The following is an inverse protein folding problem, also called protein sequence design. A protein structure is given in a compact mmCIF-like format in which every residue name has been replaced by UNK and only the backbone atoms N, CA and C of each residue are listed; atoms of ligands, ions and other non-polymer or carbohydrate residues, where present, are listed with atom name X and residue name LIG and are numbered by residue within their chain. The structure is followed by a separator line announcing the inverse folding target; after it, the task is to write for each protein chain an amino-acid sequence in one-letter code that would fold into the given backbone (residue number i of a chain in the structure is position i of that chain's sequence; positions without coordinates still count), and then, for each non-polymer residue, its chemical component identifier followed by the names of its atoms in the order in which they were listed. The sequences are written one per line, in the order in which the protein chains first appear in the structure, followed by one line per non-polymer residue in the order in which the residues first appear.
data_IF_272082271973
#
_entry.id   IF_272082271973
#
_cell.length_a   1.000
_cell.length_b   1.000
_cell.length_c   1.000
_cell.angle_alpha   90.00
_cell.angle_beta   90.00
_cell.angle_gamma   90.00
#
_symmetry.space_group_name_H-M   'P 1'
#
loop_
_entity.id
_entity.type
_entity.pdbx_description
1 polymer ?
#
# COMPACT_ATOMS: atom_id res chain seq x y z
N UNK A 1 -25.61 -96.75 22.40
CA UNK A 1 -25.12 -95.76 21.78
C UNK A 1 -24.28 -94.91 22.44
N UNK A 2 -23.18 -94.82 21.98
CA UNK A 2 -21.71 -94.24 22.45
C UNK A 2 -21.90 -93.56 21.60
N UNK A 3 -20.36 -91.86 21.94
CA UNK A 3 -19.05 -91.84 22.80
C UNK A 3 -19.05 -90.35 22.44
N UNK A 4 -18.26 -90.04 23.21
CA UNK A 4 -17.37 -88.97 23.45
C UNK A 4 -16.81 -87.85 22.69
N UNK A 5 -16.64 -87.19 22.84
CA UNK A 5 -15.14 -86.04 22.53
C UNK A 5 -15.79 -84.56 21.65
N UNK A 6 -15.45 -83.36 21.33
CA UNK A 6 -14.10 -82.24 22.18
C UNK A 6 -14.40 -81.51 21.41
N UNK A 7 -13.78 -80.40 22.15
CA UNK A 7 -13.27 -78.86 22.08
C UNK A 7 -13.14 -78.49 20.25
N UNK A 8 -14.16 -77.39 20.24
CA UNK A 8 -12.99 -76.20 20.19
C UNK A 8 -13.59 -74.52 19.82
N UNK A 9 -12.56 -73.45 20.29
CA UNK A 9 -12.93 -72.30 19.99
C UNK A 9 -14.43 -71.24 20.86
N UNK A 10 -13.73 -71.30 22.14
CA UNK A 10 -14.08 -69.82 22.66
C UNK A 10 -13.30 -68.77 21.73
N UNK A 11 -14.11 -67.90 21.07
CA UNK A 11 -13.85 -66.52 20.46
C UNK A 11 -14.92 -65.86 19.80
N UNK A 12 -14.83 -64.80 19.66
CA UNK A 12 -16.42 -64.34 18.94
C UNK A 12 -17.61 -64.34 19.07
N UNK A 13 -17.53 -63.48 20.99
CA UNK A 13 -19.06 -62.82 21.18
C UNK A 13 -18.70 -61.64 22.18
N UNK A 14 -17.31 -60.64 22.13
CA UNK A 14 -17.01 -59.78 22.96
C UNK A 14 -16.16 -58.72 22.30
N UNK A 15 -16.70 -58.50 21.05
CA UNK A 15 -16.00 -57.33 20.20
C UNK A 15 -17.55 -56.23 19.30
N UNK A 16 -17.80 -56.03 19.61
CA UNK A 16 -18.81 -55.08 19.60
C UNK A 16 -19.80 -54.46 20.81
N UNK A 17 -18.57 -53.70 21.51
CA UNK A 17 -18.68 -52.38 22.38
C UNK A 17 -17.74 -51.43 22.87
N UNK A 18 -16.82 -51.48 21.59
CA UNK A 18 -15.48 -50.31 22.11
C UNK A 18 -14.86 -49.89 20.48
N UNK A 19 -15.67 -49.21 19.87
CA UNK A 19 -15.02 -48.45 18.69
C UNK A 19 -16.43 -47.30 18.41
N UNK A 20 -17.29 -46.66 19.21
CA UNK A 20 -17.68 -45.97 19.25
C UNK A 20 -17.40 -44.63 20.57
N UNK A 21 -16.25 -44.09 20.35
CA UNK A 21 -15.55 -43.40 21.40
C UNK A 21 -13.92 -42.62 20.80
N UNK A 22 -13.75 -42.65 19.78
CA UNK A 22 -12.82 -41.78 18.89
C UNK A 22 -12.91 -40.87 17.44
N UNK A 23 -14.13 -40.64 17.50
CA UNK A 23 -14.60 -39.68 16.56
C UNK A 23 -15.45 -38.61 17.13
N UNK A 24 -14.68 -37.74 17.38
CA UNK A 24 -15.34 -36.34 17.53
C UNK A 24 -14.17 -35.39 18.73
N UNK A 25 -13.63 -34.91 17.83
CA UNK A 25 -12.23 -33.67 18.36
C UNK A 25 -11.37 -33.43 17.63
N UNK A 26 -11.72 -33.65 16.48
CA UNK A 26 -11.00 -32.35 15.24
C UNK A 26 -11.58 -31.17 14.68
N UNK A 27 -12.46 -30.57 15.68
CA UNK A 27 -13.02 -29.34 15.31
C UNK A 27 -11.46 -28.42 15.68
N UNK A 28 -10.88 -28.34 14.74
CA UNK A 28 -9.74 -27.05 15.20
C UNK A 28 -9.90 -26.08 15.82
N UNK A 29 -9.21 -26.16 16.90
CA UNK A 29 -10.15 -25.18 17.64
C UNK A 29 -9.48 -23.53 17.34
N UNK A 30 -10.88 -22.85 17.07
CA UNK A 30 -11.24 -21.57 16.87
C UNK A 30 -10.33 -20.82 18.35
N UNK A 31 -9.03 -20.85 17.63
CA UNK A 31 -8.40 -19.96 19.11
C UNK A 31 -9.14 -18.51 19.09
N UNK A 32 -9.77 -18.41 20.66
CA UNK A 32 -10.74 -17.00 20.85
C UNK A 32 -10.14 -16.20 20.79
N UNK A 33 -10.49 -15.01 19.88
CA UNK A 33 -9.73 -13.76 19.77
C UNK A 33 -9.25 -13.11 21.03
N UNK A 34 -9.65 -13.36 22.51
CA UNK A 34 -9.56 -13.00 23.58
C UNK A 34 -8.40 -13.83 23.94
N UNK A 35 -7.89 -14.89 23.91
CA UNK A 35 -6.25 -15.50 24.10
C UNK A 35 -5.61 -15.58 23.04
N UNK A 36 -5.93 -15.08 21.84
CA UNK A 36 -4.33 -14.52 21.17
C UNK A 36 -4.07 -13.45 21.05
N UNK A 37 -4.94 -12.56 21.91
CA UNK A 37 -4.32 -11.27 22.16
C UNK A 37 -4.30 -10.83 23.35
N UNK A 38 -3.90 -11.67 24.19
CA UNK A 38 -3.50 -11.60 25.67
C UNK A 38 -1.90 -11.07 25.66
N UNK A 39 -2.00 -10.45 26.87
CA UNK A 39 -0.30 -9.10 26.39
C UNK A 39 0.37 -10.74 26.95
N UNK A 40 1.44 -10.73 26.49
CA UNK A 40 2.57 -11.81 26.80
C UNK A 40 4.17 -11.34 27.24
N UNK A 41 4.39 -9.86 26.90
CA UNK A 41 5.90 -9.06 27.20
C UNK A 41 6.66 -8.92 26.60
N UNK A 42 5.96 -9.45 24.85
CA UNK A 42 7.07 -9.71 23.62
C UNK A 42 8.12 -8.67 23.46
N UNK A 43 8.70 -7.96 22.95
CA UNK A 43 9.22 -7.20 22.03
C UNK A 43 7.97 -6.12 21.24
N UNK A 44 7.31 -6.86 20.73
CA UNK A 44 5.90 -6.61 19.86
C UNK A 44 4.94 -6.95 20.21
N UNK A 45 3.54 -6.59 20.54
CA UNK A 45 2.44 -7.26 20.46
C UNK A 45 1.17 -6.48 20.74
N UNK A 46 0.35 -7.30 20.01
CA UNK A 46 -0.91 -6.55 19.93
C UNK A 46 -1.70 -7.48 20.90
N UNK A 47 -2.39 -6.41 22.26
CA UNK A 47 -3.05 -6.87 23.02
C UNK A 47 -4.73 -6.25 22.74
N UNK A 48 -5.80 -7.05 23.43
CA UNK A 48 -6.91 -6.34 23.15
C UNK A 48 -7.15 -6.14 24.21
N UNK A 49 -7.53 -4.61 25.04
CA UNK A 49 -8.23 -3.99 26.11
C UNK A 49 -9.50 -3.61 25.88
N UNK A 50 -10.49 -3.78 26.57
CA UNK A 50 -12.08 -3.80 26.40
C UNK A 50 -12.39 -4.54 24.63
N UNK A 51 -13.20 -3.29 23.73
CA UNK A 51 -13.29 -3.45 22.51
C UNK A 51 -12.14 -2.82 21.93
N UNK A 52 -10.88 -2.76 22.16
CA UNK A 52 -10.35 -2.14 21.56
C UNK A 52 -8.84 -2.90 21.30
N UNK A 53 -8.28 -2.93 19.80
CA UNK A 53 -6.52 -3.41 19.78
C UNK A 53 -5.80 -2.36 19.91
N UNK A 54 -4.77 -2.83 20.74
CA UNK A 54 -3.50 -1.75 20.72
C UNK A 54 -2.52 -2.44 20.55
N UNK A 55 -1.72 -2.92 19.40
CA UNK A 55 -0.22 -2.19 19.27
C UNK A 55 0.89 -1.91 20.41
N UNK A 56 1.55 -3.15 21.16
CA UNK A 56 2.26 -2.22 21.86
C UNK A 56 3.88 -2.67 21.09
N UNK A 57 4.84 -2.05 21.61
CA UNK A 57 6.21 -1.47 20.90
C UNK A 57 6.69 -1.26 23.11
N UNK A 58 7.70 -2.63 23.63
CA UNK A 58 8.57 -2.92 24.90
C UNK A 58 7.15 -2.47 26.08
N UNK A 59 6.11 -3.18 25.82
CA UNK A 59 4.88 -2.83 26.76
C UNK A 59 4.57 -1.58 26.21
N UNK A 60 4.66 -0.77 25.62
CA UNK A 60 4.13 0.92 25.45
C UNK A 60 2.97 0.52 24.69
N UNK A 61 2.01 1.78 24.48
CA UNK A 61 1.22 2.08 22.97
C UNK A 61 1.80 2.34 21.96
N UNK A 62 1.64 2.21 21.17
CA UNK A 62 2.33 2.49 19.35
C UNK A 62 1.30 2.71 18.08
N UNK A 63 0.49 3.46 18.23
CA UNK A 63 -0.15 3.70 16.86
C UNK A 63 0.81 3.87 15.38
N UNK A 64 0.24 3.14 14.34
CA UNK A 64 1.33 3.50 13.54
C UNK A 64 0.89 4.98 13.03
N UNK A 65 1.87 5.91 12.70
CA UNK A 65 2.35 7.06 11.94
C UNK A 65 3.08 6.85 10.86
N UNK A 66 2.93 5.84 9.84
CA UNK A 66 3.66 5.18 8.69
C UNK A 66 3.64 6.01 7.39
N UNK A 67 4.97 5.91 6.73
CA UNK A 67 4.55 6.11 5.20
C UNK A 67 5.45 5.11 4.22
N UNK A 68 5.55 4.79 3.62
CA UNK A 68 5.07 3.37 2.38
C UNK A 68 6.97 4.21 1.98
N UNK A 69 7.91 3.55 1.90
CA UNK A 69 9.11 3.46 0.89
C UNK A 69 10.55 3.44 1.57
N UNK A 70 11.59 3.54 0.86
CA UNK A 70 12.52 3.22 0.43
C UNK A 70 13.95 4.06 1.31
N UNK A 71 13.99 5.41 1.10
CA UNK A 71 14.49 6.45 1.34
C UNK A 71 13.59 7.63 2.06
N UNK A 72 14.58 8.84 2.16
CA UNK A 72 14.04 10.19 3.21
C UNK A 72 13.54 9.57 4.94
N UNK A 73 14.27 8.79 5.23
CA UNK A 73 13.76 8.52 6.47
C UNK A 73 13.98 9.20 7.61
N UNK A 74 14.99 10.15 7.41
CA UNK A 74 14.81 11.88 7.51
C UNK A 74 13.64 12.61 7.98
N UNK A 75 13.17 12.43 6.91
CA UNK A 75 12.01 13.40 6.35
C UNK A 75 10.67 12.72 7.15
N UNK A 76 10.62 11.65 7.12
CA UNK A 76 9.65 10.74 8.07
C UNK A 76 9.48 11.47 9.33
N UNK A 77 11.05 11.30 9.74
CA UNK A 77 10.50 11.78 11.24
C UNK A 77 10.58 12.95 11.67
N UNK A 78 11.11 13.77 10.63
CA UNK A 78 10.96 14.79 10.97
C UNK A 78 9.67 15.98 10.55
N UNK A 79 8.73 15.10 10.44
CA UNK A 79 7.35 15.13 9.87
C UNK A 79 6.20 14.63 10.87
N UNK A 80 7.10 14.07 11.82
CA UNK A 80 6.16 13.21 13.24
C UNK A 80 5.84 11.83 12.64
N UNK A 81 6.18 11.55 11.57
CA UNK A 81 6.06 9.99 11.63
C UNK A 81 6.88 8.85 12.30
N UNK A 82 6.51 7.66 12.57
CA UNK A 82 7.22 6.84 13.57
C UNK A 82 7.82 5.45 12.64
N UNK A 83 6.76 5.22 11.99
CA UNK A 83 7.34 3.84 11.08
C UNK A 83 7.30 3.84 9.78
N UNK A 84 8.12 3.10 9.14
CA UNK A 84 8.14 2.99 7.28
C UNK A 84 7.90 1.34 7.36
N UNK A 85 6.92 1.22 6.20
CA UNK A 85 6.40 -0.04 5.45
C UNK A 85 7.72 0.15 4.01
N UNK A 86 7.95 -1.38 3.89
CA UNK A 86 9.09 -1.79 2.42
C UNK A 86 8.48 -2.88 2.18
N UNK A 87 8.60 -3.24 1.44
CA UNK A 87 7.97 -4.27 0.53
C UNK A 87 8.49 -5.54 0.37
N UNK A 88 9.84 -5.52 0.28
CA UNK A 88 10.71 -6.94 0.26
C UNK A 88 12.06 -6.74 0.81
N UNK A 89 12.56 -7.76 1.26
CA UNK A 89 13.87 -7.83 2.20
C UNK A 89 15.19 -7.57 1.99
N UNK A 90 15.23 -7.40 -0.01
CA UNK A 90 16.19 -7.51 -0.42
C UNK A 90 18.16 -6.32 0.11
N UNK A 91 17.67 -5.60 0.90
CA UNK A 91 18.23 -4.72 1.10
C UNK A 91 17.60 -4.37 2.89
N UNK A 92 17.69 -5.33 3.46
CA UNK A 92 16.78 -5.11 4.85
C UNK A 92 18.11 -4.68 5.70
N UNK A 93 18.94 -5.03 5.67
CA UNK A 93 19.86 -4.58 6.61
C UNK A 93 19.96 -2.71 6.67
N UNK A 94 20.38 -2.20 5.60
CA UNK A 94 19.89 -0.87 5.13
C UNK A 94 19.02 -0.38 5.68
N UNK A 95 18.02 -1.18 5.68
CA UNK A 95 16.92 -0.25 5.67
C UNK A 95 16.47 -0.28 7.52
N UNK A 96 16.71 -1.06 7.97
CA UNK A 96 16.91 -1.45 9.31
C UNK A 96 17.50 -0.38 10.28
N UNK A 97 18.44 -0.78 9.78
CA UNK A 97 19.64 0.33 10.21
C UNK A 97 19.50 1.80 9.89
N UNK A 98 18.98 1.94 8.97
CA UNK A 98 18.87 3.49 8.47
C UNK A 98 17.75 4.37 9.33
N UNK A 99 16.23 2.91 9.54
CA UNK A 99 15.07 3.50 10.17
C UNK A 99 15.66 3.50 11.59
N UNK A 100 16.39 2.71 12.15
CA UNK A 100 16.87 2.67 13.62
C UNK A 100 17.36 4.26 14.00
N UNK A 101 18.39 4.58 13.39
CA UNK A 101 19.33 5.90 13.30
C UNK A 101 18.45 6.69 13.07
N UNK A 102 17.34 7.01 12.47
CA UNK A 102 16.43 8.12 12.93
C UNK A 102 15.31 7.88 13.78
N UNK A 103 15.18 6.81 14.85
CA UNK A 103 14.39 6.35 16.16
C UNK A 103 12.90 5.71 15.00
N UNK A 104 13.04 5.58 13.87
CA UNK A 104 11.88 4.85 13.21
C UNK A 104 12.17 3.01 13.81
N UNK A 105 10.20 2.59 12.96
CA UNK A 105 10.30 1.11 13.12
C UNK A 105 9.76 0.94 12.00
N UNK A 106 10.11 -0.73 11.20
CA UNK A 106 9.89 -0.96 9.95
C UNK A 106 8.82 -2.20 9.87
N UNK A 107 7.57 -2.46 8.86
CA UNK A 107 6.80 -3.14 8.77
C UNK A 107 7.93 -3.86 7.05
N UNK A 108 8.41 -5.18 7.87
CA UNK A 108 9.77 -5.67 6.99
C UNK A 108 8.98 -6.57 5.96
N UNK A 109 8.34 -6.32 4.72
CA UNK A 109 7.82 -7.27 3.70
C UNK A 109 8.66 -8.28 3.30
N UNK A 110 8.32 -9.54 3.16
CA UNK A 110 8.47 -10.70 2.41
C UNK A 110 7.62 -11.01 1.24
N UNK A 111 8.43 -10.81 -0.02
CA UNK A 111 7.48 -10.57 -1.30
C UNK A 111 7.40 -12.08 -1.86
N UNK A 112 5.86 -12.50 -0.75
CA UNK A 112 5.61 -13.79 -1.78
C UNK A 112 5.35 -13.65 -3.23
N UNK A 113 6.01 -14.53 -3.44
CA UNK A 113 5.88 -14.63 -5.54
C UNK A 113 4.54 -14.63 -6.03
N UNK A 114 3.96 -14.05 -6.85
CA UNK A 114 2.55 -13.68 -7.28
C UNK A 114 2.19 -14.82 -8.21
N UNK A 115 1.06 -15.37 -8.34
CA UNK A 115 0.66 -15.82 -9.49
C UNK A 115 0.80 -15.36 -10.59
N UNK A 116 0.08 -14.02 -10.90
CA UNK A 116 -0.07 -12.98 -12.22
C UNK A 116 1.51 -12.93 -12.63
N UNK A 117 2.51 -13.15 -11.52
CA UNK A 117 3.92 -13.55 -12.36
C UNK A 117 4.43 -14.90 -12.19
N UNK A 118 3.61 -15.45 -12.95
CA UNK A 118 3.97 -17.23 -13.28
C UNK A 118 4.25 -18.04 -11.97
N UNK A 119 3.88 -17.57 -10.42
CA UNK A 119 4.47 -18.55 -9.51
C UNK A 119 2.66 -19.63 -9.34
N UNK A 120 3.05 -20.62 -9.11
CA UNK A 120 2.62 -21.69 -8.95
C UNK A 120 2.03 -22.09 -7.65
N UNK A 121 1.39 -21.50 -6.88
CA UNK A 121 1.06 -22.36 -5.53
C UNK A 121 0.93 -23.66 -5.48
N UNK A 122 0.59 -24.79 -6.69
CA UNK A 122 0.48 -26.11 -6.10
C UNK A 122 1.76 -26.87 -6.67
N UNK A 123 3.07 -26.14 -7.00
CA UNK A 123 4.05 -26.84 -6.98
C UNK A 123 4.66 -26.44 -5.32
N UNK A 124 4.87 -27.60 -5.03
CA UNK A 124 5.72 -28.02 -3.51
C UNK A 124 6.83 -27.38 -3.44
N UNK A 125 7.46 -28.17 -4.44
CA UNK A 125 9.13 -27.65 -4.08
C UNK A 125 9.38 -26.10 -4.33
N UNK A 126 8.11 -25.15 -5.27
CA UNK A 126 8.79 -24.02 -5.41
C UNK A 126 8.56 -23.25 -4.43
N UNK A 127 7.05 -23.65 -3.59
CA UNK A 127 6.79 -22.84 -2.38
C UNK A 127 7.64 -23.02 -0.97
N UNK A 128 7.94 -24.67 -0.95
CA UNK A 128 9.16 -25.06 -0.27
C UNK A 128 10.59 -24.46 0.08
N UNK A 129 10.85 -24.07 -1.08
CA UNK A 129 11.74 -23.51 -1.41
C UNK A 129 11.70 -21.65 -0.94
N UNK A 130 10.62 -21.30 -1.17
CA UNK A 130 10.64 -19.87 -0.94
C UNK A 130 9.92 -19.65 0.63
N UNK A 131 9.43 -20.46 1.12
CA UNK A 131 9.48 -20.57 2.48
C UNK A 131 11.16 -20.81 3.47
N UNK A 132 11.89 -21.84 2.86
CA UNK A 132 12.60 -21.92 3.39
C UNK A 132 13.86 -20.40 2.77
N UNK A 133 13.99 -19.64 1.79
CA UNK A 133 14.37 -18.37 1.84
C UNK A 133 13.63 -17.34 2.84
N UNK A 134 12.16 -17.63 3.23
CA UNK A 134 12.18 -16.46 4.11
C UNK A 134 12.45 -16.61 5.39
N UNK A 135 12.60 -18.04 5.74
CA UNK A 135 12.89 -18.20 7.20
C UNK A 135 14.35 -17.87 7.56
N UNK A 136 15.07 -17.68 6.73
CA UNK A 136 16.82 -17.71 6.75
C UNK A 136 16.63 -15.63 6.55
N UNK A 137 16.28 -15.47 6.14
CA UNK A 137 15.90 -13.48 6.54
C UNK A 137 15.18 -13.15 7.59
N UNK A 138 14.33 -13.88 8.13
CA UNK A 138 13.18 -13.81 9.54
C UNK A 138 14.29 -14.29 10.33
N UNK A 139 15.38 -15.10 10.54
CA UNK A 139 16.14 -15.79 11.32
C UNK A 139 17.22 -14.58 11.45
N UNK A 140 17.68 -14.17 10.59
CA UNK A 140 18.92 -13.03 10.55
C UNK A 140 18.32 -11.68 11.05
N UNK A 141 17.04 -11.27 10.72
CA UNK A 141 16.61 -9.95 11.07
C UNK A 141 15.65 -9.77 12.41
N UNK A 142 15.23 -11.09 12.94
CA UNK A 142 14.48 -10.96 13.84
C UNK A 142 14.67 -9.77 15.63
N UNK A 143 15.96 -10.19 15.56
CA UNK A 143 16.15 -9.07 16.50
C UNK A 143 16.86 -7.74 16.29
N UNK A 144 16.83 -7.28 14.88
CA UNK A 144 17.06 -5.76 14.78
C UNK A 144 15.96 -4.86 15.94
N UNK A 145 15.96 -4.03 16.33
CA UNK A 145 15.81 -3.43 17.43
C UNK A 145 14.07 -2.24 16.44
N UNK A 146 14.67 -2.01 15.15
CA UNK A 146 13.69 -0.82 14.52
C UNK A 146 12.77 -2.28 13.70
N UNK A 147 13.02 -3.53 13.42
CA UNK A 147 11.46 -4.35 13.00
C UNK A 147 10.33 -4.43 14.44
N UNK A 148 9.27 -3.45 13.74
CA UNK A 148 8.03 -3.33 14.12
C UNK A 148 6.92 -4.87 13.91
N UNK A 149 7.37 -5.75 12.55
CA UNK A 149 6.28 -6.90 11.99
C UNK A 149 7.09 -7.44 10.58
N UNK A 150 6.19 -8.12 10.65
CA UNK A 150 6.37 -9.01 9.35
C UNK A 150 5.23 -8.72 8.50
N UNK A 151 5.46 -8.56 7.08
CA UNK A 151 4.68 -8.26 6.28
C UNK A 151 4.67 -9.26 5.01
N UNK A 152 3.80 -10.34 5.53
CA UNK A 152 4.00 -11.84 4.74
C UNK A 152 3.05 -11.18 3.15
N UNK A 153 4.05 -11.19 2.31
CA UNK A 153 3.00 -11.12 1.05
C UNK A 153 2.53 -9.48 0.80
N UNK A 154 2.28 -9.03 -0.75
CA UNK A 154 1.54 -7.50 -0.39
C UNK A 154 0.65 -8.33 -2.15
N UNK A 155 -0.49 -7.94 -1.87
CA UNK A 155 -1.57 -7.88 -2.75
C UNK A 155 -1.47 -9.56 -4.06
N UNK A 156 -1.38 -10.73 -3.13
CA UNK A 156 -1.16 -11.56 -3.85
C UNK A 156 -2.61 -12.19 -3.81
N UNK A 157 -3.99 -11.35 -3.41
CA UNK A 157 -4.97 -11.55 -3.83
C UNK A 157 -4.93 -11.16 -5.48
N UNK A 158 -4.29 -10.30 -5.90
CA UNK A 158 -4.78 -10.00 -7.21
C UNK A 158 -4.48 -10.63 -8.55
N UNK A 159 -5.48 -10.84 -8.86
CA UNK A 159 -5.68 -11.76 -10.11
C UNK A 159 -5.57 -13.01 -10.18
N UNK A 160 -5.73 -13.37 -8.37
CA UNK A 160 -5.47 -14.81 -8.24
C UNK A 160 -6.30 -15.80 -8.51
N UNK A 161 -5.83 -16.85 -8.81
CA UNK A 161 -7.63 -17.95 -8.95
C UNK A 161 -6.56 -18.95 -8.17
N UNK A 162 -5.77 -19.41 -7.80
CA UNK A 162 -4.76 -20.13 -6.49
C UNK A 162 -5.19 -20.29 -5.44
N UNK A 163 -6.01 -20.92 -5.39
CA UNK A 163 -6.15 -20.53 -3.31
C UNK A 163 -4.83 -20.93 -2.67
N UNK A 164 -4.18 -21.77 -3.17
CA UNK A 164 -3.09 -22.76 -1.86
C UNK A 164 -1.83 -21.60 -1.84
N UNK A 165 -1.89 -20.32 -2.55
CA UNK A 165 -1.51 -19.29 -1.70
C UNK A 165 -1.59 -18.80 -0.10
N UNK A 166 -2.97 -19.13 0.25
CA UNK A 166 -2.98 -18.73 1.03
C UNK A 166 -2.66 -19.91 2.46
N UNK A 167 -2.69 -20.99 2.09
CA UNK A 167 -1.74 -21.86 2.45
C UNK A 167 -0.33 -21.52 3.23
N UNK A 168 0.36 -21.09 1.77
CA UNK A 168 1.57 -21.14 2.00
C UNK A 168 2.07 -19.48 2.59
N UNK A 169 0.96 -18.36 2.69
CA UNK A 169 0.87 -17.36 3.61
C UNK A 169 0.78 -17.90 5.11
N UNK A 170 -0.32 -18.85 5.04
CA UNK A 170 -0.26 -19.31 6.76
C UNK A 170 1.05 -19.81 7.14
N UNK A 171 2.03 -20.94 6.40
CA UNK A 171 3.33 -21.77 6.70
C UNK A 171 4.22 -20.60 6.76
N UNK A 172 4.40 -19.42 5.91
CA UNK A 172 5.11 -18.57 6.34
C UNK A 172 4.94 -17.69 7.39
N UNK A 173 4.18 -17.34 8.16
CA UNK A 173 3.55 -16.91 9.27
C UNK A 173 3.30 -18.36 10.56
N UNK A 174 3.12 -18.78 10.32
CA UNK A 174 3.48 -19.94 11.24
C UNK A 174 4.87 -20.20 11.53
N UNK A 175 5.72 -20.38 10.27
CA UNK A 175 7.14 -20.37 10.45
C UNK A 175 7.99 -18.76 10.99
N UNK A 176 7.39 -18.10 10.82
CA UNK A 176 7.84 -16.29 11.79
C UNK A 176 7.70 -16.71 12.99
N UNK A 177 6.40 -17.29 13.58
CA UNK A 177 5.61 -17.74 15.11
C UNK A 177 6.83 -18.11 15.73
N UNK A 178 7.50 -19.89 14.91
CA UNK A 178 8.20 -20.24 15.83
C UNK A 178 10.04 -19.72 15.60
N UNK A 179 10.48 -19.21 14.98
CA UNK A 179 12.04 -18.49 14.90
C UNK A 179 11.87 -17.04 15.63
N UNK A 180 10.79 -16.34 15.26
CA UNK A 180 10.80 -15.33 16.01
C UNK A 180 9.29 -14.87 16.64
N UNK A 181 9.43 -15.52 18.09
CA UNK A 181 7.81 -15.03 18.94
C UNK A 181 8.21 -13.27 19.16
N UNK A 182 8.75 -12.58 19.02
CA UNK A 182 8.75 -11.19 19.37
C UNK A 182 8.26 -10.67 18.55
N UNK A 183 7.95 -10.35 17.42
CA UNK A 183 7.23 -9.71 16.33
C UNK A 183 5.95 -10.18 15.81
N UNK A 184 4.82 -9.53 15.54
CA UNK A 184 3.38 -10.05 14.87
C UNK A 184 3.72 -10.45 13.11
N UNK A 185 2.72 -10.92 12.44
CA UNK A 185 2.54 -11.18 11.64
C UNK A 185 1.12 -10.62 10.93
N UNK A 186 2.01 -9.48 9.32
CA UNK A 186 0.62 -9.39 8.78
C UNK A 186 0.54 -9.74 7.07
N UNK A 187 -0.34 -9.32 6.46
CA UNK A 187 -0.61 -9.82 5.07
C UNK A 187 -1.41 -8.86 4.49
N UNK A 188 -1.08 -8.13 3.31
CA UNK A 188 -1.61 -7.19 2.61
C UNK A 188 -2.71 -6.81 1.52
N UNK A 189 -3.60 -7.18 1.47
CA UNK A 189 -4.29 -7.27 0.58
C UNK A 189 -4.55 -6.04 -0.28
N UNK A 190 -5.17 -6.28 -1.34
CA UNK A 190 -5.81 -5.00 -2.46
C UNK A 190 -7.64 -5.07 -2.30
N UNK A 191 -7.69 -3.79 -1.58
CA UNK A 191 -9.02 -3.79 -1.16
C UNK A 191 -10.38 -4.40 -0.02
N UNK A 192 -11.38 -4.07 -0.21
CA UNK A 192 -12.04 -4.39 1.02
C UNK A 192 -13.23 -5.91 0.46
N UNK A 193 -12.65 -6.81 0.13
CA UNK A 193 -13.77 -7.83 -0.27
C UNK A 193 -13.86 -8.43 0.83
N UNK A 194 -14.98 -8.84 1.46
CA UNK A 194 -15.81 -9.37 2.69
C UNK A 194 -15.46 -11.07 2.36
N UNK A 195 -15.86 -11.72 1.12
CA UNK A 195 -15.38 -12.82 0.35
C UNK A 195 -13.67 -13.21 1.08
N UNK A 196 -12.90 -12.64 0.75
CA UNK A 196 -11.16 -12.57 0.53
C UNK A 196 -11.33 -12.52 2.25
N UNK A 197 -11.45 -11.59 2.68
CA UNK A 197 -11.30 -11.46 4.13
C UNK A 197 -11.66 -12.58 5.38
N UNK A 198 -13.05 -12.91 4.88
CA UNK A 198 -13.51 -14.47 5.20
C UNK A 198 -12.51 -15.66 5.18
N UNK A 199 -12.04 -15.68 3.56
CA UNK A 199 -10.91 -16.78 3.10
C UNK A 199 -9.90 -16.73 3.96
N UNK A 200 -9.20 -15.34 4.06
CA UNK A 200 -7.80 -15.36 4.53
C UNK A 200 -8.10 -15.92 6.38
N UNK A 201 -8.86 -15.20 6.89
CA UNK A 201 -9.80 -15.77 8.14
C UNK A 201 -9.36 -16.75 8.43
N UNK A 202 -9.64 -18.14 7.78
CA UNK A 202 -10.23 -19.35 7.86
C UNK A 202 -8.78 -19.59 7.63
N UNK A 203 -8.24 -19.30 5.97
CA UNK A 203 -6.51 -20.46 5.70
C UNK A 203 -5.74 -19.87 6.32
N UNK A 204 -5.62 -18.57 6.72
CA UNK A 204 -4.29 -17.56 7.51
C UNK A 204 -4.53 -17.74 9.01
N UNK A 205 -5.02 -18.39 10.15
CA UNK A 205 -5.02 -18.28 11.31
C UNK A 205 -3.88 -17.89 11.97
N UNK A 206 -2.54 -18.10 11.72
CA UNK A 206 -1.24 -17.51 12.08
C UNK A 206 -1.38 -16.45 11.82
N UNK A 207 -2.03 -15.29 10.77
CA UNK A 207 -1.66 -13.94 10.62
C UNK A 207 -2.47 -13.38 11.53
N UNK A 208 -1.48 -12.45 12.75
CA UNK A 208 -2.44 -11.30 13.60
C UNK A 208 -2.86 -10.35 13.45
N UNK A 209 -2.61 -9.96 12.29
CA UNK A 209 -3.29 -8.48 11.43
C UNK A 209 -3.60 -8.74 9.80
N UNK A 210 -4.72 -8.20 9.67
CA UNK A 210 -5.14 -7.70 8.09
C UNK A 210 -4.59 -6.61 7.60
N UNK A 211 -3.95 -6.52 6.47
CA UNK A 211 -3.60 -5.16 6.24
C UNK A 211 -4.49 -4.98 4.72
N UNK A 212 -4.58 -3.38 4.88
CA UNK A 212 -5.33 -3.35 3.24
C UNK A 212 -4.76 -2.12 2.18
N UNK A 213 -4.25 -2.38 1.28
CA UNK A 213 -3.81 -1.55 0.06
C UNK A 213 -5.20 -0.81 -0.10
N UNK A 214 -5.24 0.93 0.31
CA UNK A 214 -6.58 1.40 -0.62
C UNK A 214 -6.42 2.75 -0.48
N UNK A 215 -7.28 3.22 -1.14
CA UNK A 215 -6.74 4.66 -1.76
C UNK A 215 -8.14 5.44 -1.82
N UNK A 216 -9.42 5.26 -2.87
CA UNK A 216 -10.18 5.88 -2.94
C UNK A 216 -11.71 5.07 -1.79
N UNK A 217 -11.81 3.63 -2.55
CA UNK A 217 -13.01 2.80 -1.95
C UNK A 217 -12.13 2.67 0.06
N UNK A 218 -11.94 3.43 0.44
CA UNK A 218 -11.94 3.96 2.17
C UNK A 218 -13.05 3.89 2.96
N UNK A 219 -14.13 4.19 2.00
CA UNK A 219 -15.60 4.07 3.00
C UNK A 219 -15.99 3.18 3.50
N UNK A 220 -16.46 3.64 4.66
CA UNK A 220 -17.67 1.98 5.68
C UNK A 220 -15.87 0.90 5.96
N UNK A 221 -14.93 1.32 6.23
CA UNK A 221 -13.87 -0.10 6.40
C UNK A 221 -14.12 -0.77 7.99
N UNK A 222 -14.07 0.26 8.69
CA UNK A 222 -14.45 -0.64 10.03
C UNK A 222 -16.36 -1.50 9.88
N UNK A 223 -17.24 -1.15 9.17
CA UNK A 223 -18.34 -1.64 9.07
C UNK A 223 -18.07 -3.13 7.93
N UNK A 224 -17.28 -2.74 7.39
CA UNK A 224 -16.67 -3.93 6.43
C UNK A 224 -16.34 -5.01 7.21
N UNK A 225 -15.11 -4.52 7.94
CA UNK A 225 -14.37 -5.33 8.73
C UNK A 225 -15.23 -6.15 9.79
N UNK A 226 -16.63 -5.52 10.79
CA UNK A 226 -17.28 -5.93 11.47
C UNK A 226 -18.22 -6.71 10.61
N UNK A 227 -18.09 -6.62 9.69
CA UNK A 227 -19.14 -7.91 8.60
C UNK A 227 -18.92 -8.80 8.31
N UNK A 228 -17.51 -9.25 8.36
CA UNK A 228 -16.54 -10.26 8.08
C UNK A 228 -16.38 -10.94 8.99
N UNK A 229 -16.17 -12.16 8.94
CA UNK A 229 -15.41 -13.03 10.29
C UNK A 229 -14.64 -12.79 11.09
N UNK A 230 -13.46 -11.69 10.34
CA UNK A 230 -12.43 -11.26 10.92
C UNK A 230 -12.48 -10.40 12.43
N UNK A 231 -11.66 -10.89 13.38
CA UNK A 231 -12.21 -10.23 14.50
C UNK A 231 -10.70 -9.58 15.28
N UNK A 232 -9.83 -9.84 14.64
CA UNK A 232 -8.73 -8.69 15.07
C UNK A 232 -8.60 -7.21 14.61
N UNK A 233 -7.58 -6.96 14.79
CA UNK A 233 -7.05 -5.70 14.54
C UNK A 233 -7.01 -5.47 12.42
N UNK A 234 -6.57 -4.35 12.42
CA UNK A 234 -6.35 -4.15 10.80
C UNK A 234 -5.60 -2.64 10.94
N UNK A 235 -4.66 -2.98 9.72
CA UNK A 235 -3.80 -2.09 9.32
C UNK A 235 -4.08 -1.29 8.00
N UNK A 236 -3.92 -0.23 7.66
CA UNK A 236 -4.38 0.30 6.43
C UNK A 236 -3.03 0.26 5.74
N UNK A 237 -2.12 -0.34 4.83
CA UNK A 237 -0.85 -0.75 4.69
C UNK A 237 -0.42 -0.03 3.27
N UNK A 238 -1.31 0.58 2.48
CA UNK A 238 -1.10 1.55 2.01
C UNK A 238 -2.47 2.65 1.28
N UNK A 239 -1.91 3.98 1.93
CA UNK A 239 -3.53 5.07 1.94
C UNK A 239 -2.41 6.10 0.80
N UNK A 240 -3.27 6.98 0.11
CA UNK A 240 -2.52 8.15 -0.48
C UNK A 240 -3.85 8.78 -1.93
N UNK A 241 -2.94 9.65 -2.35
CA UNK A 241 -3.82 9.96 -4.04
C UNK A 241 -5.00 8.49 -4.25
N UNK A 242 -5.57 9.26 -5.01
CA UNK A 242 -6.63 8.47 -5.94
C UNK A 242 -6.27 7.33 -6.42
N UNK A 243 -6.51 6.06 -7.03
CA UNK A 243 -5.93 5.18 -7.71
C UNK A 243 -5.92 5.97 -9.25
N UNK A 244 -5.17 5.42 -10.40
CA UNK A 244 -5.19 5.59 -11.83
C UNK A 244 -6.62 4.67 -12.26
N UNK A 245 -7.16 3.62 -11.61
CA UNK A 245 -7.93 2.85 -11.94
C UNK A 245 -9.43 3.15 -11.17
N UNK A 246 -9.16 4.70 -10.33
CA UNK A 246 -10.47 5.06 -9.62
C UNK A 246 -10.84 6.33 -10.50
N UNK A 247 -10.37 6.59 -11.25
CA UNK A 247 -10.20 8.29 -11.91
C UNK A 247 -10.92 8.16 -13.51
N UNK A 248 -11.52 9.58 -13.49
CA UNK A 248 -11.71 9.68 -15.19
C UNK A 248 -11.19 9.30 -16.01
N UNK A 249 -11.50 9.00 -16.86
CA UNK A 249 -10.33 9.18 -18.40
C UNK A 249 -10.39 9.62 -19.53
N UNK A 250 -9.51 10.67 -20.17
CA UNK A 250 -9.65 11.33 -21.47
C UNK A 250 -10.69 10.60 -22.56
N UNK A 251 -10.86 10.61 -23.83
CA UNK A 251 -11.30 10.10 -25.02
C UNK A 251 -10.25 8.83 -25.55
N UNK A 252 -8.78 9.23 -24.89
CA UNK A 252 -7.84 8.40 -25.39
C UNK A 252 -7.25 7.37 -24.34
N UNK A 253 -8.51 7.13 -23.21
CA UNK A 253 -8.03 6.64 -22.05
C UNK A 253 -6.81 6.88 -21.16
N UNK A 254 -6.24 7.87 -21.19
CA UNK A 254 -5.23 8.67 -20.58
C UNK A 254 -6.11 8.81 -18.96
N UNK A 255 -5.90 8.32 -17.75
CA UNK A 255 -6.32 8.43 -16.17
C UNK A 255 -6.14 10.17 -15.83
N UNK A 256 -7.14 10.85 -15.87
CA UNK A 256 -7.09 12.37 -14.87
C UNK A 256 -6.48 12.27 -13.88
N UNK A 257 -5.58 13.02 -13.47
CA UNK A 257 -4.68 12.93 -12.23
C UNK A 257 -4.92 14.35 -11.20
N UNK A 258 -4.88 14.39 -10.10
CA UNK A 258 -5.38 14.87 -8.82
C UNK A 258 -4.37 16.06 -9.20
N UNK A 259 -4.24 17.23 -8.79
CA UNK A 259 -3.44 18.53 -8.45
C UNK A 259 -3.26 17.69 -7.28
N UNK A 260 -1.96 18.18 -6.85
CA UNK A 260 -1.26 18.38 -5.48
C UNK A 260 -2.14 19.01 -4.65
N UNK A 261 -3.32 19.60 -4.49
CA UNK A 261 -3.96 19.78 -3.23
C UNK A 261 -4.99 19.39 -3.34
N UNK A 262 -6.09 18.83 -4.90
CA UNK A 262 -6.85 17.77 -4.11
C UNK A 262 -6.24 16.61 -3.61
N UNK A 263 -4.88 16.05 -3.94
CA UNK A 263 -4.48 14.95 -3.05
C UNK A 263 -4.72 14.98 -1.79
N UNK A 264 -3.75 16.29 -0.96
CA UNK A 264 -4.09 16.64 -0.02
C UNK A 264 -4.74 16.39 0.60
N UNK A 265 -5.88 17.15 -0.21
CA UNK A 265 -7.40 17.34 0.68
C UNK A 265 -7.90 15.99 0.91
N UNK A 266 -7.96 15.02 -0.27
CA UNK A 266 -8.16 13.59 -0.50
C UNK A 266 -7.85 12.39 1.02
N UNK A 267 -6.05 12.57 0.68
CA UNK A 267 -5.80 12.03 1.58
C UNK A 267 -6.16 12.75 3.12
N UNK A 268 -6.32 13.67 3.51
CA UNK A 268 -6.46 13.96 5.25
C UNK A 268 -7.95 13.28 5.30
N UNK A 269 -8.96 13.65 4.22
CA UNK A 269 -10.30 13.43 4.83
C UNK A 269 -10.47 11.59 4.80
N UNK A 270 -9.18 10.73 4.46
CA UNK A 270 -9.25 9.36 4.31
C UNK A 270 -8.75 8.99 5.62
N UNK A 271 -7.67 9.41 5.94
CA UNK A 271 -6.86 9.39 6.85
C UNK A 271 -7.80 9.83 8.12
N UNK A 272 -8.53 10.78 8.68
CA UNK A 272 -9.71 11.16 9.58
C UNK A 272 -10.64 10.39 9.96
N UNK A 273 -11.04 9.62 8.71
CA UNK A 273 -12.51 8.82 8.46
C UNK A 273 -11.96 7.05 8.70
N UNK A 274 -10.90 6.83 8.35
CA UNK A 274 -10.59 5.34 8.48
C UNK A 274 -9.30 5.06 9.30
N UNK A 275 -8.34 5.50 9.75
CA UNK A 275 -6.67 5.37 10.12
C UNK A 275 -6.70 6.20 11.57
N UNK A 276 -7.43 7.49 11.67
CA UNK A 276 -7.15 8.03 12.88
C UNK A 276 -7.56 7.10 14.31
N UNK A 277 -6.58 7.03 15.25
CA UNK A 277 -6.59 6.09 16.48
C UNK A 277 -8.18 5.95 17.24
N UNK A 278 -8.73 7.02 16.82
CA UNK A 278 -10.47 7.15 17.65
C UNK A 278 -10.92 5.55 17.09
N UNK A 279 -10.20 5.41 15.48
CA UNK A 279 -11.32 3.92 15.11
C UNK A 279 -10.71 2.78 15.79
N UNK A 280 -11.71 2.42 16.26
CA UNK A 280 -11.15 0.81 17.49
C UNK A 280 -10.52 -0.49 17.15
N UNK A 281 -10.69 -0.78 15.97
CA UNK A 281 -9.47 -2.07 15.38
C UNK A 281 -8.70 -1.59 14.57
N UNK A 282 -8.54 0.03 14.18
CA UNK A 282 -7.40 0.33 13.25
C UNK A 282 -5.98 0.21 14.15
N UNK A 283 -4.59 0.10 13.45
CA UNK A 283 -3.57 -0.09 14.54
C UNK A 283 -3.02 1.07 14.12
N UNK A 284 -3.30 1.93 12.51
CA UNK A 284 -2.32 2.96 12.33
C UNK A 284 -2.52 2.81 10.49
N UNK A 285 -1.37 3.46 10.00
CA UNK A 285 -1.44 3.21 8.50
C UNK A 285 -0.10 4.00 8.07
N UNK A 286 0.07 3.31 6.69
CA UNK A 286 1.14 3.58 5.86
C UNK A 286 0.88 4.70 4.61
N UNK A 287 1.36 6.37 5.04
CA UNK A 287 0.96 6.80 3.48
C UNK A 287 1.81 6.55 2.39
N UNK A 288 1.30 6.78 1.09
CA UNK A 288 2.12 6.23 -0.20
C UNK A 288 2.01 7.15 -0.96
N UNK A 289 3.36 7.48 -1.61
CA UNK A 289 4.08 6.75 -1.80
C UNK A 289 5.43 8.24 -1.31
N UNK A 290 6.22 7.90 0.09
CA UNK A 290 7.03 8.86 0.65
C UNK A 290 8.44 8.92 -0.04
N UNK A 291 8.50 9.70 -1.19
CA UNK A 291 9.26 10.35 -1.91
C UNK A 291 9.00 9.98 -3.20
N UNK A 292 9.74 10.00 -4.48
CA UNK A 292 9.50 9.81 -5.91
C UNK A 292 9.64 8.45 -6.41
N UNK A 293 8.57 8.52 -7.23
CA UNK A 293 8.39 7.07 -8.00
C UNK A 293 7.76 7.43 -9.23
N UNK A 294 8.00 6.60 -10.21
CA UNK A 294 7.61 6.60 -11.83
C UNK A 294 6.43 5.74 -11.02
N UNK A 295 4.96 5.96 -11.76
CA UNK A 295 3.90 4.94 -11.51
C UNK A 295 2.60 5.69 -11.75
N UNK A 296 2.40 5.04 -13.49
CA UNK A 296 1.32 6.29 -14.23
C UNK A 296 2.10 7.43 -14.58
N UNK A 297 2.25 8.10 -13.99
CA UNK A 297 3.00 9.37 -14.15
C UNK A 297 3.93 9.82 -12.94
N UNK A 298 5.04 10.85 -13.17
CA UNK A 298 6.10 10.58 -12.10
C UNK A 298 5.44 11.51 -10.95
N UNK A 299 4.31 12.11 -10.84
CA UNK A 299 3.90 12.32 -9.62
C UNK A 299 2.56 12.14 -9.40
N UNK A 300 2.29 10.89 -9.65
CA UNK A 300 0.79 10.34 -9.00
C UNK A 300 0.59 9.83 -7.71
N UNK A 301 1.11 9.21 -7.84
CA UNK A 301 1.72 9.09 -6.12
C UNK A 301 3.00 9.14 -5.05
N UNK A 302 3.61 9.83 -5.96
CA UNK A 302 4.89 10.91 -5.22
C UNK A 302 4.58 11.94 -4.17
N UNK A 303 4.65 11.78 -3.11
CA UNK A 303 4.68 13.05 -2.63
C UNK A 303 5.92 13.82 -2.35
N UNK A 304 7.29 13.98 -2.59
CA UNK A 304 7.67 13.99 -3.01
C UNK A 304 8.46 14.75 -4.39
N UNK A 305 9.12 15.75 -5.18
CA UNK A 305 9.80 15.61 -5.76
C UNK A 305 10.83 14.73 -6.09
N UNK A 306 11.41 14.22 -7.37
CA UNK A 306 12.67 13.59 -7.67
C UNK A 306 13.83 14.61 -6.56
N UNK A 307 13.93 15.87 -6.71
CA UNK A 307 15.10 16.52 -5.72
C UNK A 307 14.69 16.85 -3.82
N UNK A 308 13.24 16.00 -4.03
CA UNK A 308 13.48 16.31 -2.58
C UNK A 308 12.24 17.13 -1.93
N UNK A 309 11.67 18.20 -2.43
CA UNK A 309 10.73 19.56 -2.63
C UNK A 309 9.60 18.43 -2.36
N UNK A 310 8.67 19.06 -1.14
CA UNK A 310 7.76 18.39 -0.46
C UNK A 310 6.23 18.85 -0.70
N UNK A 311 5.17 17.96 -1.00
CA UNK A 311 4.19 18.57 -2.12
C UNK A 311 2.88 18.67 -0.33
N UNK A 312 1.86 19.20 -0.90
CA UNK A 312 0.82 19.72 0.46
C UNK A 312 0.70 18.83 0.98
N UNK A 313 0.25 17.25 0.33
CA UNK A 313 0.06 16.10 1.26
C UNK A 313 1.31 16.02 2.42
N UNK A 314 2.58 16.39 2.27
CA UNK A 314 3.43 16.20 3.52
C UNK A 314 3.19 16.98 4.60
N UNK A 315 2.69 18.21 3.82
CA UNK A 315 2.06 18.85 5.27
C UNK A 315 0.77 19.13 5.57
N UNK A 316 -0.05 17.93 4.83
CA UNK A 316 -1.00 17.22 5.53
C UNK A 316 -0.82 16.28 6.73
N UNK A 317 -0.03 15.07 6.39
CA UNK A 317 0.73 14.26 7.05
C UNK A 317 1.34 15.06 8.49
N UNK A 318 2.10 15.83 8.45
CA UNK A 318 2.73 16.49 9.38
C UNK A 318 1.89 17.05 10.49
N UNK A 319 0.96 17.76 10.04
CA UNK A 319 -0.19 18.07 10.71
C UNK A 319 -1.25 16.97 11.79
N UNK A 320 -1.53 16.25 10.68
CA UNK A 320 -1.78 14.60 11.23
C UNK A 320 -1.55 14.24 12.81
N UNK A 321 0.28 14.30 12.17
CA UNK A 321 0.79 12.87 13.31
C UNK A 321 1.47 14.12 14.57
N UNK A 322 1.35 15.28 14.21
CA UNK A 322 2.00 16.32 15.12
C UNK A 322 0.95 17.19 15.91
N UNK A 323 -0.23 17.45 15.02
CA UNK A 323 -0.85 18.82 15.36
C UNK A 323 -0.01 19.90 14.95
N UNK A 324 0.76 20.01 14.59
CA UNK A 324 2.13 21.19 14.27
C UNK A 324 1.67 21.59 12.51
N UNK A 325 1.05 22.95 12.93
CA UNK A 325 0.57 23.63 11.13
C UNK A 325 1.42 24.57 11.01
N UNK A 326 2.68 25.41 11.61
CA UNK A 326 3.75 26.01 12.19
C UNK A 326 5.31 26.68 11.09
N UNK A 327 4.89 25.52 9.76
CA UNK A 327 5.85 25.43 8.83
C UNK A 327 5.40 26.19 7.63
N UNK A 328 6.30 26.45 6.50
CA UNK A 328 5.87 26.95 4.84
C UNK A 328 5.19 25.79 4.37
N UNK A 329 4.16 26.35 4.38
CA UNK A 329 2.55 25.31 3.87
C UNK A 329 3.38 25.29 1.98
N UNK A 330 3.20 24.43 1.34
CA UNK A 330 3.37 24.02 -0.22
C UNK A 330 2.71 25.00 -0.72
N UNK A 331 2.81 25.43 -1.59
CA UNK A 331 2.39 26.24 -2.67
C UNK A 331 0.69 25.15 -3.07
N UNK A 332 -0.83 26.15 -3.16
CA UNK A 332 -2.07 25.77 -3.36
C UNK A 332 -1.84 25.88 -4.72
N UNK A 333 -2.41 24.68 -5.41
CA UNK A 333 -3.01 24.65 -7.14
C UNK A 333 -4.10 23.82 -7.25
N UNK A 334 -5.08 25.03 -7.68
CA UNK A 334 -6.76 24.86 -8.06
C UNK A 334 -6.98 23.63 -9.74
N UNK A 335 -6.28 24.53 -10.26
CA UNK A 335 -5.85 23.71 -11.54
C UNK A 335 -4.94 24.31 -12.57
N UNK A 336 -4.78 23.50 -13.92
CA UNK A 336 -4.46 23.66 -14.64
C UNK A 336 -5.09 23.66 -16.04
N UNK A 337 -4.92 24.88 -17.16
CA UNK A 337 -5.47 25.25 -18.07
C UNK A 337 -4.84 24.73 -19.37
N UNK A 338 -4.87 24.05 -20.67
CA UNK A 338 -5.14 23.92 -21.91
C UNK A 338 -5.71 24.13 -22.98
N UNK A 339 -5.04 25.37 -24.29
CA UNK A 339 -6.04 25.73 -24.88
C UNK A 339 -7.23 26.56 -24.49
N UNK A 340 -7.39 26.69 -23.00
CA UNK A 340 -8.59 27.65 -22.38
C UNK A 340 -9.51 26.40 -22.14
N UNK A 341 -9.27 25.42 -21.69
CA UNK A 341 -9.65 24.20 -21.55
C UNK A 341 -9.43 23.86 -20.54
N UNK A 342 -10.01 22.62 -19.34
CA UNK A 342 -9.64 21.58 -18.11
C UNK A 342 -9.46 20.34 -19.09
N UNK A 343 -8.89 19.65 -18.31
CA UNK A 343 -7.79 18.33 -18.40
C UNK A 343 -9.58 17.30 -18.74
N UNK A 344 -10.54 17.51 -18.09
CA UNK A 344 -11.90 16.61 -18.44
C UNK A 344 -11.86 16.64 -19.74
N UNK A 345 -12.08 17.75 -20.07
CA UNK A 345 -12.55 17.95 -21.98
C UNK A 345 -11.99 17.56 -22.85
N UNK A 346 -10.88 16.71 -22.62
CA UNK A 346 -9.96 15.68 -23.67
C UNK A 346 -9.79 17.01 -24.92
N UNK A 347 -8.77 17.61 -24.78
CA UNK A 347 -7.82 18.49 -25.51
C UNK A 347 -7.01 17.82 -27.05
N UNK A 348 -7.89 18.07 -27.83
CA UNK A 348 -6.90 17.99 -29.31
C UNK A 348 -6.19 18.94 -29.64
N UNK A 349 -4.89 18.72 -30.44
CA UNK A 349 -3.88 19.90 -30.57
C UNK A 349 -3.25 19.28 -31.72
N UNK A 350 -3.31 20.78 -32.87
CA UNK A 350 -3.05 20.15 -34.10
C UNK A 350 -1.41 20.18 -34.27
N UNK A 351 -0.73 19.24 -34.65
CA UNK A 351 0.57 18.99 -34.81
C UNK A 351 1.38 19.92 -35.55
N UNK A 352 2.50 20.81 -34.63
CA UNK A 352 3.41 22.19 -35.05
C UNK A 352 2.84 23.34 -34.64
N UNK A 353 1.77 23.27 -33.85
CA UNK A 353 0.90 24.60 -33.40
C UNK A 353 1.15 25.08 -32.25
N UNK A 354 1.07 26.11 -31.66
CA UNK A 354 1.61 26.64 -30.45
C UNK A 354 0.21 27.42 -29.71
N UNK A 355 0.03 26.51 -28.45
CA UNK A 355 -1.50 26.85 -27.33
C UNK A 355 -1.15 27.75 -26.24
N UNK A 356 -1.44 28.35 -25.79
CA UNK A 356 -1.69 28.77 -24.67
C UNK A 356 -1.90 27.70 -23.35
N UNK A 357 -1.13 27.65 -22.04
CA UNK A 357 -1.13 26.86 -20.70
C UNK A 357 -1.19 27.77 -20.05
N UNK A 358 -1.42 27.30 -18.42
CA UNK A 358 -1.87 28.47 -17.37
C UNK A 358 -1.97 27.40 -16.01
N UNK A 359 -1.74 27.56 -14.83
CA UNK A 359 -1.77 27.13 -13.78
C UNK A 359 -2.24 28.59 -12.76
N UNK A 360 -3.65 28.61 -11.89
CA UNK A 360 -4.03 28.98 -11.51
C UNK A 360 -3.88 28.50 -9.68
N UNK A 361 -2.59 29.14 -9.16
CA UNK A 361 -2.04 28.49 -8.02
C UNK A 361 -1.48 29.81 -7.15
N UNK A 362 -1.37 30.00 -6.03
CA UNK A 362 -0.67 30.77 -4.83
C UNK A 362 -0.44 30.29 -3.44
N UNK A 363 0.55 30.82 -2.84
CA UNK A 363 1.30 30.18 -2.04
C UNK A 363 0.76 30.85 -0.66
N UNK A 364 0.19 30.13 0.07
CA UNK A 364 -0.37 30.58 1.11
C UNK A 364 0.25 31.34 2.51
N UNK A 365 1.78 31.13 2.24
CA UNK A 365 2.79 32.07 3.09
C UNK A 365 2.94 33.53 2.30
N UNK A 366 2.32 33.32 1.11
CA UNK A 366 2.58 34.94 0.42
C UNK A 366 4.18 34.42 -0.54
N UNK A 367 4.79 33.54 -1.10
CA UNK A 367 5.82 33.40 -1.47
C UNK A 367 5.97 33.92 -2.61
N UNK A 368 7.53 33.91 -3.17
CA UNK A 368 7.55 33.83 -4.83
C UNK A 368 6.94 32.58 -5.32
N UNK A 369 6.08 32.29 -6.55
CA UNK A 369 6.34 31.31 -7.27
C UNK A 369 7.30 30.88 -8.00
N UNK A 370 7.40 29.75 -8.33
CA UNK A 370 8.82 29.44 -9.59
C UNK A 370 7.91 28.31 -10.37
N UNK A 371 7.74 28.42 -11.63
CA UNK A 371 6.77 27.42 -12.44
C UNK A 371 7.79 26.49 -13.03
N UNK A 372 8.07 25.31 -13.16
CA UNK A 372 8.57 24.63 -14.20
C UNK A 372 7.95 23.86 -14.94
N UNK A 373 7.62 23.86 -16.30
CA UNK A 373 6.83 22.96 -17.21
C UNK A 373 7.63 22.15 -18.12
N UNK A 374 6.90 20.99 -18.35
CA UNK A 374 7.60 20.08 -19.41
C UNK A 374 5.98 19.04 -19.80
N UNK A 375 6.89 18.94 -20.89
CA UNK A 375 5.97 17.34 -21.73
C UNK A 375 6.57 16.01 -21.67
N UNK A 376 5.87 15.16 -21.38
CA UNK A 376 6.06 13.77 -21.29
C UNK A 376 5.22 13.13 -22.67
N UNK A 377 5.31 11.98 -23.18
CA UNK A 377 4.51 11.10 -23.94
C UNK A 377 3.84 10.70 -22.84
N UNK A 378 2.21 10.39 -23.00
CA UNK A 378 1.88 9.67 -22.38
C UNK A 378 2.25 8.03 -22.35
N UNK A 379 2.14 7.67 -21.41
CA UNK A 379 2.19 6.03 -20.46
C UNK A 379 0.77 5.33 -20.31
N UNK A 380 0.99 4.28 -21.32
CA UNK A 380 -0.07 3.29 -20.85
C UNK A 380 0.44 2.43 -19.89
N UNK A 381 0.11 2.00 -18.79
CA UNK A 381 0.55 0.83 -18.08
C UNK A 381 -0.85 -0.47 -18.49
N UNK A 382 0.10 -1.25 -19.33
CA UNK A 382 0.00 -2.80 -19.87
C UNK A 382 -0.36 -3.44 -18.39
N UNK A 383 -2.17 -3.59 -17.88
CA UNK A 383 -1.94 -4.48 -16.99
C UNK A 383 -1.72 -6.11 -16.77
N UNK A 384 -1.22 -6.49 -17.65
CA UNK A 384 -0.35 -8.14 -17.66
C UNK A 384 0.81 -8.11 -17.65
N UNK A 385 1.39 -6.69 -17.99
CA UNK A 385 2.83 -6.98 -18.14
C UNK A 385 4.03 -6.83 -16.28
N UNK A 386 5.09 -7.84 -16.05
CA UNK A 386 5.75 -7.33 -14.97
C UNK A 386 6.57 -6.03 -15.45
N UNK A 387 6.56 -5.36 -16.65
CA UNK A 387 7.26 -3.98 -16.79
C UNK A 387 7.22 -3.06 -15.70
N UNK A 388 7.95 -2.50 -15.33
CA UNK A 388 8.52 -1.57 -14.67
C UNK A 388 7.74 -0.40 -15.28
N UNK A 389 7.02 0.82 -14.54
CA UNK A 389 6.73 2.17 -15.05
C UNK A 389 8.85 2.43 -15.56
N UNK A 390 8.33 3.18 -16.79
CA UNK A 390 9.93 3.35 -16.52
C UNK A 390 8.94 4.92 -17.35
N UNK A 391 10.04 5.90 -16.93
CA UNK A 391 9.67 7.52 -16.79
C UNK A 391 9.71 7.48 -18.26
N UNK A 392 9.33 7.93 -18.79
CA UNK A 392 9.86 8.64 -20.39
C UNK A 392 10.54 10.14 -20.63
N UNK A 393 10.95 9.98 -21.54
CA UNK A 393 12.20 11.15 -21.92
C UNK A 393 10.94 12.62 -22.24
N UNK A 394 11.63 13.84 -21.47
CA UNK A 394 10.55 14.40 -22.30
C UNK A 394 10.98 14.87 -23.10
N UNK A 395 9.57 15.18 -23.69
CA UNK A 395 9.69 15.71 -25.12
C UNK A 395 10.41 17.04 -25.42
N UNK A 396 11.70 17.07 -26.20
CA UNK A 396 12.17 18.57 -26.46
C UNK A 396 11.64 19.56 -27.02
N UNK A 397 12.31 21.22 -26.34
CA UNK A 397 11.55 22.42 -27.55
C UNK A 397 10.35 22.42 -28.02
N UNK A 398 9.39 21.77 -27.07
CA UNK A 398 8.10 22.14 -26.89
C UNK A 398 7.61 23.07 -25.49
N UNK A 399 8.36 23.59 -24.99
CA UNK A 399 7.75 24.76 -24.31
C UNK A 399 8.77 25.93 -24.44
N UNK A 400 7.83 27.13 -24.78
CA UNK A 400 8.12 27.66 -25.39
C UNK A 400 8.58 29.24 -23.61
N UNK A 401 8.01 30.27 -24.68
CA UNK A 401 8.39 31.33 -23.27
C UNK A 401 7.34 31.32 -22.03
N UNK A 402 8.29 31.40 -21.33
CA UNK A 402 7.34 31.14 -19.92
C UNK A 402 7.11 33.06 -19.01
N UNK A 403 5.60 33.49 -18.66
CA UNK A 403 5.57 34.31 -18.11
C UNK A 403 4.30 33.98 -16.78
N UNK A 404 5.09 34.21 -15.40
CA UNK A 404 4.50 34.02 -14.54
C UNK A 404 4.08 32.43 -14.15
N UNK A 405 2.80 32.20 -14.73
CA UNK A 405 2.35 31.19 -13.80
C UNK A 405 1.41 30.73 -15.63
N UNK A 406 2.00 31.23 -16.45
CA UNK A 406 1.75 30.90 -18.15
C UNK A 406 2.69 30.18 -18.78
N UNK A 407 2.79 29.43 -20.25
CA UNK A 407 3.44 29.60 -20.81
C UNK A 407 3.13 28.97 -22.21
N UNK A 408 3.38 29.47 -23.48
CA UNK A 408 3.10 28.71 -24.82
C UNK A 408 3.52 27.60 -24.79
N UNK A 409 3.16 26.37 -24.95
CA UNK A 409 3.45 24.69 -25.49
C UNK A 409 3.20 25.16 -26.98
N UNK A 410 4.24 24.36 -28.09
CA UNK A 410 4.06 23.95 -29.12
C UNK A 410 3.75 22.30 -29.31
N UNK A 411 2.64 22.12 -29.70
CA UNK A 411 2.12 21.20 -29.72
C UNK A 411 3.86 19.74 -31.01
N UNK A 412 3.59 19.05 -29.85
CA UNK A 412 4.77 18.13 -31.11
C UNK A 412 4.46 17.82 -32.56
N UNK A 413 5.24 17.34 -33.62
CA UNK A 413 5.06 17.48 -34.76
C UNK A 413 4.44 15.40 -34.98
N UNK A 414 5.13 15.15 -33.97
CA UNK A 414 4.49 13.33 -34.18
C UNK A 414 2.86 13.40 -32.71
N UNK A 415 2.10 12.63 -33.93
CA UNK A 415 0.89 12.08 -33.67
C UNK A 415 0.88 11.70 -32.52
N UNK A 416 0.30 11.57 -31.27
CA UNK A 416 -0.28 11.16 -30.29
C UNK A 416 -0.42 11.73 -29.08
N UNK A 417 -0.53 10.85 -28.17
CA UNK A 417 -0.85 11.29 -26.62
C UNK A 417 0.33 11.46 -25.91
N UNK A 418 0.21 13.04 -25.05
CA UNK A 418 0.99 13.60 -24.26
C UNK A 418 0.40 13.98 -22.90
N UNK A 419 0.91 14.32 -22.63
CA UNK A 419 0.59 15.30 -21.14
C UNK A 419 1.92 15.93 -20.50
N UNK A 420 1.31 17.52 -20.26
CA UNK A 420 1.62 18.72 -19.65
C UNK A 420 2.03 18.47 -17.99
N UNK A 421 3.25 18.72 -17.45
CA UNK A 421 2.75 18.80 -16.80
C UNK A 421 3.37 20.29 -16.21
N UNK A 422 2.74 20.59 -14.68
CA UNK A 422 3.51 21.86 -14.02
C UNK A 422 4.26 21.81 -12.61
N UNK A 423 5.17 22.10 -12.58
CA UNK A 423 5.87 22.05 -10.67
C UNK A 423 5.99 23.39 -10.49
N UNK A 424 5.05 23.98 -9.31
CA UNK A 424 5.18 24.62 -8.87
C UNK A 424 6.25 24.83 -7.73
N UNK A 425 7.12 25.66 -6.92
CA UNK A 425 8.31 25.78 -6.39
C UNK A 425 7.95 26.85 -5.59
N UNK A 426 7.61 27.24 -4.13
CA UNK A 426 7.95 28.39 -3.13
C UNK A 426 9.25 28.88 -3.31
N UNK A 427 10.37 28.12 -3.30
CA UNK A 427 11.73 28.25 -2.98
C UNK A 427 12.01 27.78 -1.59
N UNK A 428 10.85 27.13 -0.53
CA UNK A 428 11.06 27.10 1.03
C UNK A 428 10.98 25.02 1.15
N UNK A 429 11.84 24.86 -0.20
CA UNK A 429 11.86 23.28 -0.11
C UNK A 429 10.30 22.97 -0.43
N UNK A 430 9.67 23.62 -0.93
CA UNK A 430 8.06 23.07 -1.01
C UNK A 430 7.65 23.10 -2.53
N UNK A 431 6.53 22.15 -3.29
CA UNK A 431 6.25 22.02 -4.01
C UNK A 431 4.91 21.31 -4.68
N UNK A 432 4.32 22.19 -5.73
CA UNK A 432 3.23 21.68 -5.93
C UNK A 432 2.64 21.00 -7.53
N UNK A 433 1.77 20.35 -7.91
CA UNK A 433 1.75 19.51 -9.16
C UNK A 433 0.56 19.78 -9.76
N UNK A 434 0.76 19.93 -10.69
CA UNK A 434 -0.86 19.48 -12.12
C UNK A 434 -0.05 19.23 -12.94
N UNK A 435 -1.28 18.62 -13.97
CA UNK A 435 -0.64 18.16 -14.93
C UNK A 435 -2.16 17.77 -15.92
N UNK A 436 -1.99 18.15 -17.23
CA UNK A 436 -2.86 18.10 -18.12
C UNK A 436 -2.53 16.98 -19.37
N UNK A 437 -3.50 15.68 -19.40
CA UNK A 437 -3.32 14.94 -20.89
C UNK A 437 -3.90 15.41 -22.21
N UNK A 438 -3.36 15.81 -23.44
CA UNK A 438 -3.68 16.09 -24.57
C UNK A 438 -3.09 15.46 -25.64
N UNK A 439 -4.09 15.16 -26.91
CA UNK A 439 -3.93 14.71 -28.13
C UNK A 439 -3.15 15.57 -29.44
N UNK A 440 -2.13 14.78 -29.97
CA UNK A 440 -1.53 15.12 -31.14
C UNK A 440 -2.65 14.97 -32.38
N UNK A 441 -3.11 14.95 -32.96
CA UNK A 441 -4.15 14.73 -33.79
C UNK A 441 -3.66 15.94 -35.32
N UNK A 442 -3.64 15.44 -36.58
CA UNK A 442 -4.66 16.35 -37.92
C UNK A 442 -5.93 16.20 -37.99
N UNK A 443 -6.63 15.15 -37.60
CA UNK A 443 -8.14 15.15 -37.60
C UNK A 443 -8.38 14.24 -36.26
N UNK A 444 -9.03 15.23 -35.49
CA UNK A 444 -9.46 15.13 -34.41
C UNK A 444 -11.03 14.51 -34.57
N UNK A 445 -11.61 13.98 -33.60
CA UNK A 445 -12.73 13.03 -33.27
C UNK A 445 -13.74 14.06 -33.49
N UNK A 446 -13.85 15.21 -33.81
CA UNK A 446 -15.03 16.26 -33.53
C UNK A 446 -14.53 17.22 -34.47
#
# INVERSE_FOLDING_TARGET
MPILYKNASILYKCVFLFAIGWFLTSCGERTDVTEKYVRKGRKVEIVKQDDQFVLLRNGEPYFIKGAGGYTNFDKIKENGGNSVRVWHAKNAQQVLDEAHKHGLTVTLGLWMAREREGFNYYDKKLVAQQLKEFREVVHRYKDHPALLMWGVGNEVNMDATNSKVWDAVNEVAEMIHEVDPDHPTTTMLIGLRIKTINLVTKECPAIDVISFNMFANMKDVEKRIKLSNWKGPYLVSEFGARGAWETYTTLWDAPLEQTSSEKASFVRERYLQNISPDIGRCIGGYVFFWGHKQEYTPTWFSLMSKTGEETETVDVMRELWTGDTSGNKAPYVAYIQLKGSFDFQSVFLEPGQEYGASVYAFDPDGDSLRVEWEVLPETYRKLDSNSKDILPNPVPNVIGEASGKSVRVHAPKKEGPYRLYAYIYDGHNNVATANFPFYVSSNPPY
#
